data_IF_581123561717
#
_entry.id   IF_581123561717
#
_cell.length_a   1.000
_cell.length_b   1.000
_cell.length_c   1.000
_cell.angle_alpha   90.00
_cell.angle_beta   90.00
_cell.angle_gamma   90.00
#
_symmetry.space_group_name_H-M   'P 1'
#
loop_
_entity.id
_entity.type
_entity.pdbx_description
1 polymer ?
#
# COMPACT_ATOMS: atom_id res chain seq x y z
N UNK A 1 -18.03 -55.49 -51.55
CA UNK A 1 -19.24 -54.65 -52.03
C UNK A 1 -19.98 -54.68 -50.70
N UNK A 2 -19.64 -53.72 -49.87
CA UNK A 2 -20.61 -53.55 -48.48
C UNK A 2 -19.59 -51.87 -47.83
N UNK A 3 -20.48 -51.10 -48.14
CA UNK A 3 -20.39 -49.64 -47.68
C UNK A 3 -20.25 -49.31 -46.47
N UNK A 4 -19.41 -49.18 -45.23
CA UNK A 4 -19.80 -48.94 -44.18
C UNK A 4 -19.79 -47.09 -43.92
N UNK A 5 -21.23 -46.84 -43.21
CA UNK A 5 -21.60 -45.93 -43.35
C UNK A 5 -21.31 -44.92 -42.07
N UNK A 6 -19.90 -44.41 -42.19
CA UNK A 6 -19.73 -43.26 -40.73
C UNK A 6 -20.38 -42.19 -40.61
N UNK A 7 -21.72 -42.42 -39.28
CA UNK A 7 -22.06 -41.46 -39.47
C UNK A 7 -21.49 -40.21 -38.54
N UNK A 8 -21.31 -39.06 -39.17
CA UNK A 8 -20.79 -37.98 -38.84
C UNK A 8 -21.75 -37.42 -37.65
N UNK A 9 -21.12 -36.91 -36.70
CA UNK A 9 -21.24 -35.88 -35.15
C UNK A 9 -21.67 -34.75 -35.66
N UNK A 10 -22.66 -34.22 -35.17
CA UNK A 10 -23.78 -32.89 -35.42
C UNK A 10 -22.38 -31.90 -34.53
N UNK A 11 -21.95 -30.82 -35.09
CA UNK A 11 -21.67 -29.86 -34.66
C UNK A 11 -22.21 -28.89 -34.07
N UNK A 12 -22.39 -28.94 -32.31
CA UNK A 12 -23.01 -27.47 -31.99
C UNK A 12 -22.16 -26.28 -32.87
N UNK A 13 -23.56 -25.20 -32.13
CA UNK A 13 -22.84 -23.79 -32.75
C UNK A 13 -21.92 -23.15 -31.73
N UNK A 14 -20.87 -22.99 -32.23
CA UNK A 14 -20.31 -22.02 -31.57
C UNK A 14 -20.86 -20.60 -31.32
N UNK A 15 -20.98 -20.46 -30.06
CA UNK A 15 -21.60 -18.83 -29.30
C UNK A 15 -19.81 -18.01 -29.18
N UNK A 16 -19.78 -17.19 -29.89
CA UNK A 16 -19.02 -16.34 -30.38
C UNK A 16 -18.81 -15.73 -28.12
N UNK A 17 -17.63 -15.21 -27.81
CA UNK A 17 -17.21 -14.49 -26.51
C UNK A 17 -17.98 -13.58 -26.32
N UNK A 18 -18.79 -13.04 -25.57
CA UNK A 18 -19.39 -11.35 -24.79
C UNK A 18 -18.36 -10.80 -24.52
N UNK A 19 -17.98 -9.76 -25.66
CA UNK A 19 -16.94 -8.22 -25.45
C UNK A 19 -17.75 -7.86 -24.19
N UNK A 20 -17.23 -8.00 -22.98
CA UNK A 20 -18.04 -6.90 -22.03
C UNK A 20 -16.94 -5.02 -22.51
N UNK A 21 -17.19 -4.53 -23.09
CA UNK A 21 -17.07 -3.50 -22.77
C UNK A 21 -16.77 -3.10 -21.55
N UNK A 22 -15.18 -1.97 -21.06
CA UNK A 22 -14.98 -1.36 -19.93
C UNK A 22 -16.10 -0.59 -19.22
N UNK A 23 -17.37 0.28 -19.74
CA UNK A 23 -17.84 1.06 -19.82
C UNK A 23 -19.30 1.23 -18.54
N UNK A 24 -19.62 0.15 -18.61
CA UNK A 24 -21.33 0.09 -17.64
C UNK A 24 -21.34 0.25 -16.24
N UNK A 25 -19.62 0.65 -15.65
CA UNK A 25 -19.77 0.56 -14.48
C UNK A 25 -19.88 2.35 -13.37
N UNK A 26 -20.28 3.10 -14.11
CA UNK A 26 -20.48 4.17 -13.90
C UNK A 26 -22.17 5.11 -13.51
N UNK A 27 -22.41 4.22 -12.99
CA UNK A 27 -23.45 5.16 -12.17
C UNK A 27 -24.35 4.20 -10.97
N UNK A 28 -23.64 4.66 -9.53
CA UNK A 28 -24.66 4.76 -8.45
C UNK A 28 -23.97 6.02 -7.63
N UNK A 29 -24.17 7.36 -7.83
CA UNK A 29 -24.32 7.78 -6.38
C UNK A 29 -25.26 8.25 -5.56
N UNK A 30 -25.03 7.73 -4.54
CA UNK A 30 -25.43 8.46 -3.28
C UNK A 30 -25.59 7.40 -1.96
N UNK A 31 -25.07 7.89 -0.96
CA UNK A 31 -24.57 8.16 0.40
C UNK A 31 -24.10 9.07 1.20
N UNK A 32 -24.76 10.09 1.77
CA UNK A 32 -24.24 11.42 2.16
C UNK A 32 -23.42 10.66 3.60
N UNK A 33 -22.18 11.46 3.75
CA UNK A 33 -21.54 11.75 5.22
C UNK A 33 -20.72 10.61 5.92
N UNK A 34 -19.53 11.30 5.58
CA UNK A 34 -18.79 10.86 6.80
C UNK A 34 -17.16 11.81 6.90
N UNK A 35 -17.02 12.30 7.82
CA UNK A 35 -16.22 13.70 7.63
C UNK A 35 -14.64 13.06 7.64
N UNK A 36 -13.51 13.81 7.23
CA UNK A 36 -12.54 13.47 6.86
C UNK A 36 -11.54 13.81 8.22
N UNK A 37 -11.60 12.48 8.79
CA UNK A 37 -10.78 12.59 9.77
C UNK A 37 -9.18 12.24 9.59
N UNK A 38 -8.15 13.53 10.05
CA UNK A 38 -6.52 13.54 9.82
C UNK A 38 -6.06 12.36 10.06
N UNK A 39 -4.92 12.03 9.22
CA UNK A 39 -3.81 11.45 9.38
C UNK A 39 -3.02 11.90 10.22
N UNK A 40 -3.13 11.49 11.55
CA UNK A 40 -1.49 11.31 12.71
C UNK A 40 -0.67 10.13 12.17
N UNK A 41 0.63 10.92 11.91
CA UNK A 41 2.04 10.32 12.38
C UNK A 41 1.78 9.21 13.14
N UNK A 42 2.81 8.43 12.95
CA UNK A 42 3.12 6.81 13.56
C UNK A 42 3.69 7.73 15.41
N UNK A 43 3.82 7.08 16.47
CA UNK A 43 4.77 7.32 17.85
C UNK A 43 6.15 6.60 17.50
N UNK A 44 6.94 7.73 17.72
CA UNK A 44 8.32 7.11 17.74
C UNK A 44 8.91 6.27 19.12
N UNK A 45 9.77 5.48 18.33
CA UNK A 45 10.81 5.17 19.43
C UNK A 45 11.52 5.49 20.43
N UNK A 46 11.40 5.46 21.65
CA UNK A 46 11.82 5.13 23.15
C UNK A 46 13.63 5.12 22.68
N UNK A 47 14.45 6.24 23.09
CA UNK A 47 15.67 5.95 23.61
C UNK A 47 15.84 6.53 25.08
N UNK A 48 16.63 5.97 25.56
CA UNK A 48 16.91 6.30 26.89
C UNK A 48 17.81 7.53 27.25
N UNK A 49 17.01 8.22 28.32
CA UNK A 49 17.92 9.49 28.74
C UNK A 49 18.89 9.33 29.54
N UNK A 50 20.55 9.57 28.94
CA UNK A 50 21.75 9.62 29.77
C UNK A 50 21.40 11.41 30.18
N UNK A 51 21.58 12.11 31.54
CA UNK A 51 21.34 13.25 32.09
C UNK A 51 22.81 13.98 31.63
N UNK A 52 22.77 15.25 31.17
CA UNK A 52 23.65 16.03 31.18
C UNK A 52 23.25 17.54 30.94
N UNK A 53 22.81 18.12 32.12
CA UNK A 53 22.54 19.46 32.44
C UNK A 53 23.38 20.85 31.62
N UNK A 54 22.76 21.51 30.95
CA UNK A 54 22.71 22.93 31.15
C UNK A 54 21.94 23.89 29.99
N UNK A 55 20.42 24.29 30.58
CA UNK A 55 19.89 25.66 31.40
C UNK A 55 20.70 26.93 30.67
N UNK A 56 19.46 27.24 30.04
CA UNK A 56 19.20 28.72 29.30
C UNK A 56 17.80 28.74 28.43
N UNK A 57 16.97 28.99 28.76
CA UNK A 57 16.04 30.64 29.05
C UNK A 57 15.67 30.68 28.21
N UNK A 58 14.11 31.74 27.98
CA UNK A 58 13.21 32.36 27.10
C UNK A 58 12.15 30.84 26.70
N UNK A 59 10.72 30.88 26.69
CA UNK A 59 9.72 31.89 27.38
C UNK A 59 9.81 32.57 25.49
N UNK A 60 8.09 32.24 25.55
CA UNK A 60 7.25 32.59 25.27
C UNK A 60 5.85 31.93 24.62
N UNK A 61 5.00 32.10 24.65
CA UNK A 61 3.19 32.04 24.31
C UNK A 61 3.10 31.41 22.83
N UNK A 62 2.76 30.67 22.76
CA UNK A 62 2.07 30.11 21.31
C UNK A 62 0.00 30.92 21.47
N UNK A 63 0.18 31.63 20.93
CA UNK A 63 -1.04 32.53 20.80
C UNK A 63 -1.48 32.40 19.41
N UNK A 64 -2.07 31.57 18.80
CA UNK A 64 -2.10 31.32 17.52
C UNK A 64 -3.25 32.25 17.22
N UNK A 65 -3.15 33.06 16.86
CA UNK A 65 -4.15 34.12 15.54
C UNK A 65 -3.67 34.55 14.45
N UNK A 66 -3.97 34.36 13.73
CA UNK A 66 -3.62 34.11 12.20
C UNK A 66 -4.18 35.99 11.96
N UNK A 67 -2.74 36.47 11.49
CA UNK A 67 -2.34 37.63 10.76
C UNK A 67 -1.45 38.11 9.08
N UNK A 68 -2.28 36.95 8.59
CA UNK A 68 -1.47 36.92 7.36
C UNK A 68 -2.34 37.29 6.34
N UNK A 69 -2.99 38.59 6.57
CA UNK A 69 -3.94 39.30 5.66
C UNK A 69 -3.89 40.81 5.86
N UNK A 70 -2.54 41.31 6.10
CA UNK A 70 -1.99 42.74 6.11
C UNK A 70 -0.62 43.33 4.83
N UNK A 71 -0.29 42.05 4.29
CA UNK A 71 0.46 42.51 2.75
C UNK A 71 -0.14 43.02 1.03
N UNK A 72 -1.43 43.55 1.34
CA UNK A 72 -1.96 43.53 -0.06
C UNK A 72 -2.75 44.75 -0.24
N UNK A 73 -2.06 46.12 0.17
CA UNK A 73 -1.88 47.56 -0.29
C UNK A 73 -0.77 48.32 -0.55
N UNK A 74 -0.17 47.68 -1.36
CA UNK A 74 0.52 48.82 -2.23
C UNK A 74 1.46 48.26 -3.77
N UNK A 75 0.22 48.11 -4.28
CA UNK A 75 0.03 48.10 -6.09
C UNK A 75 -0.31 49.21 -6.16
N UNK A 76 -0.61 50.06 -6.64
CA UNK A 76 -1.53 50.82 -8.31
C UNK A 76 -0.78 52.19 -7.47
N UNK A 77 0.18 52.78 -7.92
CA UNK A 77 0.48 54.06 -9.11
C UNK A 77 1.36 53.79 -9.88
N UNK A 78 1.91 53.73 -10.98
CA UNK A 78 1.44 54.80 -11.99
C UNK A 78 1.93 55.94 -12.64
N UNK A 79 2.93 55.86 -12.89
CA UNK A 79 4.37 56.92 -13.90
C UNK A 79 4.14 56.26 -15.33
N UNK A 80 3.95 56.61 -16.78
CA UNK A 80 4.17 56.62 -17.63
C UNK A 80 5.15 57.17 -18.05
N UNK A 81 6.38 56.20 -19.42
CA UNK A 81 7.03 56.85 -20.36
C UNK A 81 6.59 55.85 -21.82
N UNK A 82 6.58 56.83 -22.67
CA UNK A 82 5.77 56.34 -23.94
C UNK A 82 7.03 55.53 -24.67
N UNK A 83 6.20 53.91 -25.19
CA UNK A 83 6.97 53.57 -26.52
C UNK A 83 6.56 54.20 -27.61
N UNK A 84 7.89 54.36 -28.61
CA UNK A 84 7.97 54.53 -29.90
C UNK A 84 9.09 54.09 -30.43
N UNK A 85 9.71 53.17 -31.07
CA UNK A 85 9.51 53.32 -32.90
C UNK A 85 11.07 54.32 -32.94
N UNK A 86 11.96 53.16 -33.97
CA UNK A 86 12.66 52.81 -34.65
C UNK A 86 13.07 54.05 -36.09
N UNK A 87 13.96 53.55 -37.19
CA UNK A 87 14.29 54.06 -38.00
C UNK A 87 15.74 54.48 -37.47
N UNK A 88 16.68 53.73 -38.30
CA UNK A 88 16.95 53.85 -40.17
C UNK A 88 17.98 54.89 -40.06
N UNK A 89 18.97 54.38 -40.89
CA UNK A 89 19.98 55.14 -42.06
C UNK A 89 19.63 56.39 -41.90
N UNK A 90 20.83 57.35 -42.18
CA UNK A 90 21.30 57.98 -43.55
C UNK A 90 21.79 59.34 -42.99
N UNK A 91 23.91 59.20 -43.66
CA UNK A 91 24.34 60.12 -44.35
C UNK A 91 24.74 61.41 -44.07
N UNK A 92 26.74 61.04 -44.70
CA UNK A 92 27.36 62.85 -44.46
C UNK A 92 27.87 63.95 -43.29
N UNK A 93 28.97 63.86 -43.78
CA UNK A 93 29.88 64.67 -44.30
C UNK A 93 31.07 65.07 -43.36
N UNK A 94 32.13 65.01 -44.28
CA UNK A 94 33.24 65.71 -44.85
C UNK A 94 33.68 66.60 -43.14
N UNK A 95 35.25 65.94 -42.86
CA UNK A 95 36.32 67.05 -42.83
C UNK A 95 37.81 66.59 -43.12
N UNK A 96 38.31 67.26 -44.32
CA UNK A 96 39.61 66.77 -44.37
C UNK A 96 40.79 68.16 -43.88
N UNK A 97 41.51 67.62 -44.03
CA UNK A 97 43.19 68.52 -43.53
C UNK A 97 43.32 68.41 -41.84
N UNK A 98 44.56 68.08 -41.62
CA UNK A 98 45.56 68.40 -41.81
C UNK A 98 46.83 67.93 -41.21
N UNK A 99 47.72 67.45 -41.93
CA UNK A 99 49.45 67.06 -41.81
C UNK A 99 50.35 67.83 -40.98
N UNK A 100 50.68 67.42 -40.20
CA UNK A 100 51.82 68.36 -39.44
C UNK A 100 52.88 67.35 -38.87
N UNK A 101 54.02 66.92 -39.80
CA UNK A 101 55.33 66.36 -39.18
C UNK A 101 56.02 66.44 -38.11
N UNK A 102 57.02 65.77 -37.14
CA UNK A 102 57.35 66.10 -36.59
C UNK A 102 58.54 67.28 -36.88
N UNK A 103 58.94 68.34 -35.91
CA UNK A 103 60.17 69.26 -36.22
C UNK A 103 61.20 68.52 -35.67
N UNK A 104 62.20 68.62 -36.80
CA UNK A 104 63.55 67.92 -36.90
C UNK A 104 64.21 68.64 -35.47
N UNK A 105 65.25 68.05 -34.80
CA UNK A 105 65.53 68.69 -33.87
C UNK A 105 66.55 69.86 -34.28
N UNK A 106 66.55 70.60 -33.33
CA UNK A 106 67.10 72.93 -33.32
C UNK A 106 68.47 71.72 -33.36
N UNK A 107 69.29 72.33 -34.28
CA UNK A 107 71.08 71.76 -34.26
C UNK A 107 71.84 72.72 -32.60
N UNK A 108 72.18 72.02 -32.05
CA UNK A 108 73.50 72.78 -31.05
C UNK A 108 73.88 74.32 -31.67
N UNK A 109 73.30 75.38 -31.15
CA UNK A 109 73.91 76.87 -30.89
C UNK A 109 74.86 76.32 -29.88
N UNK A 110 76.42 76.65 -30.53
CA UNK A 110 77.38 77.07 -29.63
C UNK A 110 77.48 77.89 -28.64
N UNK A 111 78.21 78.17 -27.64
CA UNK A 111 77.45 78.98 -26.37
C UNK A 111 78.35 80.54 -26.82
N UNK A 112 77.14 81.54 -26.74
CA UNK A 112 77.91 82.91 -26.84
C UNK A 112 78.58 83.02 -25.66
N UNK A 113 79.95 83.07 -25.61
CA UNK A 113 81.24 83.34 -25.00
C UNK A 113 80.87 83.89 -23.30
N UNK A 114 80.77 83.50 -22.41
CA UNK A 114 80.63 83.78 -21.63
C UNK A 114 81.41 85.41 -20.99
N UNK A 115 80.58 86.16 -21.40
CA UNK A 115 80.96 87.67 -20.64
C UNK A 115 80.41 87.47 -19.04
N UNK A 116 81.41 87.94 -18.38
CA UNK A 116 81.37 88.05 -16.90
C UNK A 116 80.38 88.03 -16.50
N UNK A 117 79.79 87.10 -15.97
CA UNK A 117 78.51 87.92 -14.52
C UNK A 117 78.96 88.58 -13.69
N UNK A 118 79.01 89.62 -14.08
CA UNK A 118 78.80 91.06 -13.21
C UNK A 118 77.68 90.34 -12.16
N UNK A 119 78.26 89.94 -11.35
CA UNK A 119 76.78 89.98 -9.96
C UNK A 119 76.07 91.25 -9.94
N UNK A 120 75.37 91.09 -10.95
CA UNK A 120 74.34 91.98 -10.63
C UNK A 120 73.08 91.40 -9.63
N UNK A 121 73.83 91.65 -8.04
CA UNK A 121 72.80 91.67 -7.11
C UNK A 121 71.32 91.78 -7.64
N UNK A 122 70.73 90.60 -7.72
CA UNK A 122 69.24 90.96 -8.15
C UNK A 122 68.73 91.39 -6.99
N UNK A 123 67.84 92.29 -6.62
CA UNK A 123 67.10 93.53 -6.00
C UNK A 123 66.32 92.17 -4.97
N UNK A 124 66.71 92.42 -3.36
CA UNK A 124 66.18 91.64 -2.76
C UNK A 124 64.44 90.98 -3.00
N UNK A 125 63.74 91.73 -3.43
CA UNK A 125 62.52 91.26 -3.74
C UNK A 125 62.47 90.55 -5.59
N UNK A 126 63.05 90.63 -6.73
CA UNK A 126 63.54 89.86 -7.17
C UNK A 126 63.91 88.80 -6.88
N UNK A 127 64.68 88.27 -5.88
CA UNK A 127 64.88 87.17 -5.14
C UNK A 127 64.06 86.71 -4.69
N UNK A 128 63.03 87.25 -3.67
CA UNK A 128 62.28 87.00 -3.16
C UNK A 128 60.65 86.20 -3.80
N UNK A 129 60.56 87.28 -4.76
CA UNK A 129 59.51 86.83 -6.01
C UNK A 129 59.27 85.24 -6.83
N UNK A 130 61.20 84.98 -6.95
CA UNK A 130 61.49 83.79 -7.59
C UNK A 130 61.79 82.76 -6.49
N UNK A 131 61.89 83.66 -5.32
CA UNK A 131 61.76 82.17 -4.41
C UNK A 131 59.81 81.83 -3.74
N UNK A 132 59.30 82.40 -4.20
CA UNK A 132 58.04 82.50 -3.61
C UNK A 132 57.50 81.51 -4.69
N UNK A 133 57.61 81.83 -6.18
CA UNK A 133 57.32 80.98 -7.10
C UNK A 133 57.84 79.91 -7.40
N UNK A 134 59.06 79.84 -6.94
CA UNK A 134 59.84 78.40 -6.57
C UNK A 134 58.85 77.54 -5.69
N UNK A 135 58.77 77.92 -4.29
CA UNK A 135 58.07 77.95 -3.52
C UNK A 135 56.74 76.71 -3.85
N UNK A 136 56.07 77.87 -4.84
CA UNK A 136 54.43 77.30 -4.83
C UNK A 136 54.68 76.47 -5.81
N UNK A 137 55.83 76.38 -7.25
CA UNK A 137 55.80 75.22 -7.92
C UNK A 137 56.00 73.88 -6.99
N UNK A 138 57.28 73.77 -5.93
CA UNK A 138 57.39 72.39 -5.44
C UNK A 138 56.11 72.21 -4.23
N UNK A 139 54.86 73.28 -3.98
CA UNK A 139 54.06 72.75 -3.48
C UNK A 139 53.28 72.15 -4.03
N UNK A 140 53.00 72.46 -5.28
CA UNK A 140 52.27 72.02 -6.52
C UNK A 140 52.80 70.61 -7.30
N UNK A 141 54.29 70.21 -7.09
CA UNK A 141 55.16 69.50 -7.29
C UNK A 141 54.49 68.20 -6.38
N UNK A 142 54.84 68.85 -4.86
CA UNK A 142 54.41 67.45 -3.94
C UNK A 142 52.73 67.42 -3.70
N UNK A 143 52.21 67.81 -4.50
CA UNK A 143 50.44 67.66 -4.08
C UNK A 143 50.53 66.53 -5.32
N UNK A 144 50.81 66.83 -6.48
CA UNK A 144 50.87 66.13 -7.69
C UNK A 144 51.42 65.10 -7.38
N UNK A 145 52.21 64.65 -6.39
CA UNK A 145 53.23 63.61 -6.09
C UNK A 145 52.18 62.71 -5.36
N UNK A 146 51.80 63.12 -4.28
CA UNK A 146 50.45 62.45 -3.37
C UNK A 146 49.28 62.34 -4.35
N UNK A 147 49.02 62.97 -5.49
CA UNK A 147 47.63 62.45 -5.88
C UNK A 147 47.86 61.18 -6.21
N UNK A 148 49.23 61.02 -6.99
CA UNK A 148 49.77 60.14 -7.55
C UNK A 148 49.99 58.66 -6.86
N UNK A 149 50.45 58.65 -5.74
CA UNK A 149 50.35 58.32 -4.65
C UNK A 149 49.04 57.45 -3.91
N UNK A 150 48.21 58.38 -3.83
CA UNK A 150 47.15 58.21 -3.25
C UNK A 150 45.92 57.54 -4.52
N UNK A 151 46.31 57.57 -6.01
CA UNK A 151 45.16 57.22 -6.99
C UNK A 151 46.09 55.02 -7.08
N UNK A 152 47.47 55.46 -6.44
CA UNK A 152 48.44 54.07 -6.69
C UNK A 152 47.45 53.15 -5.72
N UNK A 153 47.41 53.87 -4.74
CA UNK A 153 47.03 52.95 -3.45
C UNK A 153 45.04 53.00 -3.28
N UNK A 154 44.67 53.33 -3.93
CA UNK A 154 43.49 53.19 -3.99
C UNK A 154 43.21 52.01 -5.35
N UNK A 155 43.95 51.99 -5.95
CA UNK A 155 43.86 51.33 -7.44
C UNK A 155 44.23 49.55 -6.59
N UNK A 156 45.50 49.77 -5.97
CA UNK A 156 45.70 48.83 -4.75
C UNK A 156 44.92 47.87 -4.53
N UNK A 157 43.69 48.68 -3.33
CA UNK A 157 43.07 48.40 -2.68
C UNK A 157 41.58 48.16 -3.48
N UNK A 158 41.50 48.34 -4.80
CA UNK A 158 40.36 47.74 -5.53
C UNK A 158 41.02 46.85 -6.01
N UNK A 159 42.03 46.52 -6.51
CA UNK A 159 42.94 44.87 -7.19
C UNK A 159 42.66 43.84 -5.95
N UNK A 160 43.09 44.23 -4.39
CA UNK A 160 42.73 43.65 -3.11
C UNK A 160 41.40 43.22 -3.32
N UNK A 161 40.28 44.20 -2.88
CA UNK A 161 39.00 43.71 -2.76
C UNK A 161 38.32 43.08 -4.14
N UNK A 162 38.45 43.07 -5.41
CA UNK A 162 38.22 42.66 -6.88
C UNK A 162 39.04 40.90 -6.60
N UNK A 163 39.87 40.44 -5.81
CA UNK A 163 40.72 39.54 -5.43
C UNK A 163 39.73 38.63 -4.25
N UNK A 164 39.72 39.50 -3.62
CA UNK A 164 38.92 38.77 -2.16
C UNK A 164 37.61 38.49 -2.27
N UNK A 165 36.96 39.50 -3.74
CA UNK A 165 35.74 39.01 -3.74
C UNK A 165 35.47 37.61 -4.84
N UNK A 166 36.34 37.51 -5.99
CA UNK A 166 36.85 36.54 -6.92
C UNK A 166 37.13 35.39 -5.65
N UNK A 167 37.63 34.87 -4.56
CA UNK A 167 37.88 33.70 -3.76
C UNK A 167 37.34 33.34 -3.00
N UNK A 168 36.01 34.45 -2.80
CA UNK A 168 34.75 34.28 -1.87
C UNK A 168 33.85 33.84 -3.31
N UNK A 169 33.44 34.79 -4.30
CA UNK A 169 32.76 33.40 -5.55
C UNK A 169 33.09 32.36 -5.30
N UNK A 170 34.52 32.09 -5.79
CA UNK A 170 35.13 30.39 -6.00
C UNK A 170 34.80 29.79 -5.09
N UNK A 171 34.69 30.15 -3.84
CA UNK A 171 34.49 29.31 -2.01
C UNK A 171 32.82 29.31 -2.54
N UNK A 172 32.44 30.07 -2.72
CA UNK A 172 30.05 29.94 -3.13
C UNK A 172 30.12 28.91 -3.68
N UNK A 173 30.63 29.22 -5.34
CA UNK A 173 30.73 28.24 -6.07
C UNK A 173 31.10 26.53 -5.52
N UNK A 174 31.84 26.25 -5.44
CA UNK A 174 32.50 25.44 -4.63
C UNK A 174 31.57 24.48 -3.81
N UNK A 175 30.73 25.35 -2.82
CA UNK A 175 30.14 24.60 -1.84
C UNK A 175 28.94 24.37 -2.69
N UNK A 176 28.09 25.02 -3.23
CA UNK A 176 27.49 25.10 -3.87
C UNK A 176 26.57 23.85 -4.92
N UNK A 177 28.29 23.50 -5.67
CA UNK A 177 28.57 22.36 -6.41
C UNK A 177 28.24 21.20 -5.15
N UNK A 178 29.05 21.11 -4.30
CA UNK A 178 29.30 20.14 -3.45
C UNK A 178 27.80 20.10 -2.71
N UNK A 179 27.23 20.78 -2.29
CA UNK A 179 25.62 20.70 -1.79
C UNK A 179 24.84 19.96 -2.97
N UNK A 180 25.07 20.60 -4.07
CA UNK A 180 23.74 19.65 -5.40
C UNK A 180 24.52 18.38 -5.57
N UNK A 181 25.45 18.12 -5.39
CA UNK A 181 26.17 16.58 -5.71
C UNK A 181 25.66 16.07 -4.17
N UNK A 182 25.78 16.40 -2.76
CA UNK A 182 25.39 15.83 -1.62
C UNK A 182 23.85 15.30 -1.93
N UNK A 183 23.01 16.43 -2.46
CA UNK A 183 21.85 16.19 -2.57
C UNK A 183 21.09 15.27 -3.88
N UNK A 184 21.57 15.07 -4.68
CA UNK A 184 22.02 14.51 -6.21
C UNK A 184 21.99 12.97 -5.48
N UNK A 185 23.53 12.80 -4.64
CA UNK A 185 23.42 11.63 -4.31
C UNK A 185 22.61 10.70 -3.20
N UNK A 186 22.01 11.85 -1.81
CA UNK A 186 20.59 11.41 -1.55
C UNK A 186 19.53 11.03 -1.84
N UNK A 187 19.55 11.86 -3.04
CA UNK A 187 18.20 11.75 -4.08
C UNK A 187 18.17 10.06 -4.63
N UNK A 188 19.04 9.82 -5.13
CA UNK A 188 19.60 8.51 -5.52
C UNK A 188 19.63 7.36 -4.80
N UNK A 189 20.33 7.49 -3.29
CA UNK A 189 20.13 6.65 -2.56
C UNK A 189 18.74 6.12 -1.52
N UNK A 190 18.01 7.08 -1.62
CA UNK A 190 16.49 7.07 -1.60
C UNK A 190 15.55 6.27 -2.28
N UNK A 191 15.80 6.45 -3.55
CA UNK A 191 15.18 5.90 -4.94
C UNK A 191 15.72 4.11 -5.01
N UNK A 192 17.20 4.46 -4.50
CA UNK A 192 17.28 2.86 -4.50
C UNK A 192 16.71 2.20 -3.52
N UNK A 193 16.46 2.92 -2.35
CA UNK A 193 16.02 2.08 -0.83
C UNK A 193 14.63 1.95 -1.48
N UNK A 194 13.65 2.55 -2.11
CA UNK A 194 12.73 2.69 -2.29
C UNK A 194 12.08 1.55 -3.50
N UNK A 195 13.16 1.38 -4.27
CA UNK A 195 12.76 -0.05 -5.56
C UNK A 195 13.50 -0.91 -4.60
N UNK A 196 14.00 -1.12 -3.65
CA UNK A 196 14.76 -2.33 -2.95
C UNK A 196 13.06 -2.47 -1.82
N UNK A 197 12.80 -2.16 -1.72
CA UNK A 197 11.70 -1.89 -0.50
C UNK A 197 10.51 -2.75 -1.06
N UNK A 198 10.09 -2.14 -2.60
CA UNK A 198 9.17 -3.04 -3.40
C UNK A 198 9.46 -3.69 -4.21
N UNK A 199 10.33 -4.53 -4.24
CA UNK A 199 10.92 -5.38 -4.87
C UNK A 199 10.77 -6.42 -3.71
N UNK A 200 10.96 -6.59 -2.55
CA UNK A 200 10.71 -6.92 -1.07
C UNK A 200 9.25 -7.48 -0.95
N UNK A 201 8.63 -5.83 -1.22
CA UNK A 201 7.17 -6.14 -0.60
C UNK A 201 6.65 -7.15 -1.93
N UNK A 202 7.03 -7.58 -3.18
CA UNK A 202 6.51 -8.11 -4.37
C UNK A 202 6.85 -9.54 -4.63
N UNK A 203 8.30 -9.70 -3.87
CA UNK A 203 8.40 -11.05 -3.40
C UNK A 203 7.50 -11.65 -2.32
N UNK A 204 7.35 -10.76 -1.15
CA UNK A 204 6.40 -11.54 0.13
C UNK A 204 4.99 -11.85 -0.72
N UNK A 205 4.65 -10.86 -1.26
CA UNK A 205 3.51 -11.01 -2.04
C UNK A 205 3.64 -12.18 -3.01
N UNK A 206 3.96 -12.18 -3.82
CA UNK A 206 4.19 -13.64 -4.56
C UNK A 206 4.52 -14.67 -3.73
N UNK A 207 5.36 -14.83 -2.53
CA UNK A 207 5.51 -16.02 -1.56
C UNK A 207 3.83 -16.30 -1.00
N UNK A 208 2.97 -15.15 -0.42
CA UNK A 208 1.39 -15.56 0.09
C UNK A 208 1.26 -16.25 -1.34
N UNK A 209 0.86 -15.64 -1.99
CA UNK A 209 0.17 -16.20 -3.49
C UNK A 209 0.36 -17.62 -3.49
N UNK A 210 1.88 -17.83 -3.77
CA UNK A 210 1.95 -19.17 -4.39
C UNK A 210 1.77 -20.67 -2.92
N UNK A 211 2.00 -20.08 -1.28
CA UNK A 211 1.53 -20.72 -0.50
C UNK A 211 0.35 -20.88 -0.65
N UNK A 212 -0.72 -19.89 -1.09
CA UNK A 212 -2.25 -20.19 -0.79
C UNK A 212 -2.65 -21.04 -2.30
N UNK A 213 -2.04 -20.74 -3.19
CA UNK A 213 -2.04 -22.17 -4.03
C UNK A 213 -1.87 -23.37 -3.60
N UNK A 214 -0.49 -23.46 -3.29
CA UNK A 214 -0.24 -24.88 -2.87
C UNK A 214 -1.25 -24.94 -1.93
N UNK A 215 -1.73 -24.68 -1.00
CA UNK A 215 -3.05 -25.18 0.11
C UNK A 215 -3.87 -25.62 -0.48
N UNK A 216 -4.37 -24.54 -1.48
CA UNK A 216 -5.56 -24.50 -2.40
C UNK A 216 -5.36 -26.52 -2.89
N UNK A 217 -4.57 -26.74 -4.10
CA UNK A 217 -4.38 -27.69 -4.71
C UNK A 217 -4.16 -28.96 -3.34
N UNK A 218 -3.66 -29.01 -2.58
CA UNK A 218 -3.70 -29.76 -1.59
C UNK A 218 -5.21 -30.21 -0.98
N UNK A 219 -5.63 -28.61 -0.59
CA UNK A 219 -7.55 -29.08 -0.27
C UNK A 219 -7.90 -29.12 -0.81
N UNK A 220 -8.02 -29.78 -2.50
CA UNK A 220 -8.70 -30.07 -3.81
C UNK A 220 -8.45 -31.54 -3.79
N UNK A 221 -6.80 -31.95 -3.59
CA UNK A 221 -6.42 -33.25 -3.49
C UNK A 221 -7.01 -34.01 -2.25
N UNK A 222 -7.13 -33.62 -0.78
CA UNK A 222 -7.76 -34.04 0.03
C UNK A 222 -9.43 -34.34 0.37
N UNK A 223 -9.63 -33.05 -0.53
CA UNK A 223 -11.45 -33.58 -0.70
C UNK A 223 -11.78 -34.39 -2.55
N UNK A 224 -10.80 -34.70 -3.04
CA UNK A 224 -10.91 -35.85 -3.82
C UNK A 224 -10.47 -37.10 -3.69
N UNK A 225 -9.61 -37.22 -2.34
CA UNK A 225 -9.34 -38.52 -2.29
C UNK A 225 -10.76 -38.97 -1.35
N UNK A 226 -10.81 -37.89 -0.34
CA UNK A 226 -12.34 -38.06 0.66
C UNK A 226 -13.65 -38.53 -0.07
N UNK A 227 -13.81 -37.89 -1.62
CA UNK A 227 -14.97 -38.39 -2.42
C UNK A 227 -14.78 -39.55 -2.91
N UNK A 228 -13.86 -39.82 -2.93
CA UNK A 228 -13.20 -41.70 -3.73
C UNK A 228 -13.47 -42.46 -2.74
N UNK A 229 -13.08 -41.84 -1.92
CA UNK A 229 -13.58 -43.15 -0.24
C UNK A 229 -14.54 -43.36 0.10
N UNK A 230 -15.22 -42.09 0.26
CA UNK A 230 -16.70 -42.57 0.36
C UNK A 230 -17.45 -42.92 -0.82
N UNK A 231 -17.37 -43.15 -2.11
CA UNK A 231 -17.28 -43.79 -3.65
C UNK A 231 -17.44 -44.93 -2.98
N UNK A 232 -16.35 -45.74 -2.80
CA UNK A 232 -15.85 -46.87 -2.85
C UNK A 232 -16.30 -47.67 -1.76
N UNK A 233 -16.39 -46.67 -0.60
CA UNK A 233 -17.15 -47.26 0.54
C UNK A 233 -18.80 -47.46 0.14
N UNK A 234 -19.22 -46.69 -0.63
CA UNK A 234 -20.58 -47.08 -1.15
C UNK A 234 -21.08 -48.12 -2.09
N UNK A 235 -19.63 -48.28 -2.97
CA UNK A 235 -19.86 -49.17 -3.83
C UNK A 235 -19.76 -50.75 -3.19
N UNK A 236 -18.89 -51.04 -1.87
CA UNK A 236 -18.85 -52.01 -1.41
C UNK A 236 -20.16 -52.77 -0.40
N UNK A 237 -20.49 -51.35 -0.16
CA UNK A 237 -22.15 -51.41 1.00
C UNK A 237 -22.64 -52.11 0.25
N UNK A 238 -23.09 -51.38 -1.37
CA UNK A 238 -23.76 -51.84 -2.29
C UNK A 238 -23.33 -53.78 -2.84
N UNK A 239 -22.76 -53.89 -2.92
CA UNK A 239 -21.64 -54.89 -3.28
C UNK A 239 -22.42 -56.08 -2.27
N UNK A 240 -22.11 -55.61 -0.77
CA UNK A 240 -22.40 -56.52 0.09
C UNK A 240 -24.21 -56.42 0.44
N UNK A 241 -25.06 -55.88 0.49
CA UNK A 241 -26.18 -55.78 -0.07
C UNK A 241 -26.93 -56.86 -0.79
N UNK A 242 -25.91 -56.53 -2.19
CA UNK A 242 -26.26 -57.36 -3.21
C UNK A 242 -26.49 -58.98 -2.88
N UNK A 243 -24.82 -59.26 -2.31
CA UNK A 243 -24.68 -60.36 -1.80
C UNK A 243 -25.39 -61.06 -0.91
N UNK A 244 -26.02 -60.13 0.52
CA UNK A 244 -26.69 -60.75 0.93
C UNK A 244 -28.38 -61.16 0.71
N UNK A 245 -28.43 -60.03 -0.25
CA UNK A 245 -29.93 -60.10 -1.00
C UNK A 245 -29.73 -61.59 -1.43
N UNK A 246 -28.81 -62.48 -2.28
CA UNK A 246 -28.51 -63.38 -2.48
C UNK A 246 -28.52 -64.62 -1.97
N UNK A 247 -27.67 -64.42 -1.05
CA UNK A 247 -27.86 -65.41 0.50
C UNK A 247 -29.29 -65.74 0.64
N UNK A 248 -30.02 -64.90 1.03
CA UNK A 248 -31.39 -64.61 1.43
C UNK A 248 -32.10 -65.35 0.34
N UNK A 249 -31.88 -65.72 -0.86
CA UNK A 249 -32.39 -66.25 -2.06
C UNK A 249 -32.33 -67.52 -2.06
N UNK A 250 -30.93 -68.21 -2.04
CA UNK A 250 -30.63 -69.09 -2.05
C UNK A 250 -31.26 -70.13 -0.41
N UNK A 251 -31.02 -69.37 0.48
CA UNK A 251 -31.51 -70.26 1.73
C UNK A 251 -33.05 -70.29 1.72
N UNK A 252 -33.65 -69.52 1.20
CA UNK A 252 -35.34 -69.56 1.23
C UNK A 252 -35.73 -70.57 -0.03
N UNK A 253 -35.10 -70.48 -0.69
CA UNK A 253 -34.78 -71.91 -1.97
C UNK A 253 -34.80 -73.28 -1.05
N UNK A 254 -33.36 -73.62 -1.12
CA UNK A 254 -33.34 -74.51 0.34
C UNK A 254 -34.12 -74.42 1.21
N UNK A 255 -34.92 -74.09 1.81
CA UNK A 255 -36.13 -73.72 3.23
C UNK A 255 -37.18 -74.15 2.18
N UNK A 256 -37.30 -73.77 0.91
CA UNK A 256 -38.42 -74.46 -0.07
C UNK A 256 -38.34 -75.68 -0.66
N UNK A 257 -37.57 -76.17 -0.49
CA UNK A 257 -36.87 -77.30 -1.76
C UNK A 257 -37.26 -78.74 -0.68
N UNK A 258 -36.51 -77.76 0.73
CA UNK A 258 -37.15 -79.27 1.88
C UNK A 258 -38.49 -79.34 2.12
N UNK A 259 -38.95 -77.82 2.48
CA UNK A 259 -40.26 -78.33 2.90
C UNK A 259 -41.09 -78.89 1.52
N UNK A 260 -40.87 -78.74 -0.13
CA UNK A 260 -41.65 -79.60 -0.72
C UNK A 260 -40.86 -81.06 -0.79
N UNK A 261 -40.00 -81.38 -0.52
CA UNK A 261 -39.80 -83.15 0.22
C UNK A 261 -40.59 -83.41 1.35
N UNK A 262 -40.60 -82.47 2.60
CA UNK A 262 -41.12 -82.87 3.59
C UNK A 262 -42.64 -83.04 3.79
N UNK A 263 -43.19 -82.26 2.33
CA UNK A 263 -45.04 -82.03 2.69
C UNK A 263 -44.89 -83.47 1.34
N UNK A 264 -44.45 -83.91 0.84
CA UNK A 264 -44.87 -84.68 0.13
C UNK A 264 -45.10 -85.70 1.26
N UNK A 265 -44.05 -85.98 2.20
CA UNK A 265 -44.00 -87.17 3.21
C UNK A 265 -45.25 -87.02 4.28
N UNK A 266 -45.25 -85.78 4.46
CA UNK A 266 -46.87 -85.49 5.45
C UNK A 266 -47.57 -86.66 5.99
N UNK A 267 -48.31 -87.31 6.69
CA UNK A 267 -49.79 -87.60 6.37
C UNK A 267 -50.51 -86.38 6.44
N UNK A 268 -51.70 -86.82 5.31
CA UNK A 268 -53.05 -86.25 5.40
C UNK A 268 -53.02 -85.28 6.89
N UNK A 269 -53.26 -84.03 6.90
CA UNK A 269 -54.27 -83.47 7.89
C UNK A 269 -55.11 -84.29 8.38
N UNK A 270 -55.08 -84.99 9.76
CA UNK A 270 -56.48 -85.45 10.03
C UNK A 270 -57.79 -84.71 10.36
N UNK A 271 -58.73 -84.93 9.05
CA UNK A 271 -59.88 -84.05 9.56
C UNK A 271 -60.52 -83.92 11.05
N UNK A 272 -60.28 -82.54 11.12
CA UNK A 272 -60.92 -82.56 12.30
C UNK A 272 -62.59 -82.71 13.35
N UNK A 273 -63.54 -82.50 11.68
CA UNK A 273 -65.02 -82.58 11.18
C UNK A 273 -65.16 -83.58 10.28
N UNK A 274 -66.28 -84.68 10.50
CA UNK A 274 -66.55 -86.12 9.65
C UNK A 274 -67.99 -85.21 9.49
N UNK A 275 -68.27 -86.08 8.61
CA UNK A 275 -69.55 -85.46 7.81
C UNK A 275 -69.99 -86.52 6.82
N UNK A 276 -71.38 -87.10 7.12
CA UNK A 276 -71.57 -88.12 5.99
C UNK A 276 -72.35 -87.57 5.00
N UNK A 277 -71.92 -87.59 3.26
CA UNK A 277 -72.11 -87.45 2.76
C UNK A 277 -72.24 -88.94 1.53
N UNK A 278 -73.46 -88.82 1.06
CA UNK A 278 -73.57 -89.86 0.27
C UNK A 278 -73.49 -91.34 0.90
N UNK A 279 -73.32 -91.59 2.22
CA UNK A 279 -73.32 -92.94 3.02
C UNK A 279 -71.87 -93.39 3.48
N UNK A 280 -71.01 -92.06 2.69
CA UNK A 280 -69.72 -92.28 3.38
C UNK A 280 -69.16 -91.37 4.27
N UNK A 281 -68.48 -91.70 5.55
CA UNK A 281 -68.13 -90.87 6.63
C UNK A 281 -66.70 -90.00 5.72
N UNK A 282 -66.78 -89.44 5.51
CA UNK A 282 -65.99 -88.51 4.74
C UNK A 282 -65.35 -87.48 5.90
N UNK A 283 -64.44 -86.65 6.14
CA UNK A 283 -63.68 -85.96 6.74
C UNK A 283 -63.54 -84.53 5.88
N UNK A 284 -64.42 -83.48 6.30
CA UNK A 284 -64.41 -82.05 5.73
C UNK A 284 -63.91 -81.28 6.74
N UNK A 285 -62.97 -80.42 6.11
CA UNK A 285 -62.03 -78.95 6.55
C UNK A 285 -63.74 -77.99 7.12
N UNK A 286 -63.99 -78.41 7.64
CA UNK A 286 -65.01 -77.21 8.54
C UNK A 286 -64.58 -75.59 8.40
N UNK A 287 -65.21 -75.17 7.15
CA UNK A 287 -64.98 -73.60 6.81
C UNK A 287 -65.50 -72.87 7.70
N UNK A 288 -66.15 -73.17 8.48
CA UNK A 288 -66.96 -72.41 9.35
C UNK A 288 -66.23 -72.56 10.92
N UNK A 289 -65.48 -73.23 11.17
CA UNK A 289 -64.93 -73.77 12.34
C UNK A 289 -63.84 -73.07 12.60
N UNK A 290 -63.68 -71.73 12.42
CA UNK A 290 -62.24 -70.82 12.94
C UNK A 290 -61.40 -71.64 14.22
N UNK A 291 -60.06 -72.00 13.55
CA UNK A 291 -59.63 -72.99 14.32
C UNK A 291 -59.46 -71.95 15.39
N UNK A 292 -59.54 -72.48 16.97
CA UNK A 292 -59.43 -71.63 17.83
C UNK A 292 -57.99 -70.58 18.01
N UNK A 293 -58.25 -69.52 18.41
CA UNK A 293 -56.95 -68.38 17.97
C UNK A 293 -56.09 -69.19 19.17
N UNK A 294 -54.53 -68.94 18.63
CA UNK A 294 -53.66 -69.68 19.62
C UNK A 294 -53.60 -68.51 20.78
N UNK A 295 -53.99 -67.09 20.37
CA UNK A 295 -53.65 -65.73 21.14
C UNK A 295 -55.01 -65.01 21.10
N UNK A 296 -55.58 -65.58 22.49
CA UNK A 296 -56.44 -64.53 23.16
C UNK A 296 -55.83 -63.18 24.18
N UNK A 297 -56.30 -62.38 23.17
CA UNK A 297 -55.84 -61.34 24.30
C UNK A 297 -56.58 -60.76 25.16
N UNK A 298 -56.07 -61.16 26.50
CA UNK A 298 -56.87 -61.71 28.24
C UNK A 298 -57.06 -60.67 28.28
N UNK A 299 -57.64 -59.36 27.88
CA UNK A 299 -58.10 -57.90 28.68
C UNK A 299 -58.49 -56.96 27.19
N UNK A 300 -59.45 -57.50 26.23
CA UNK A 300 -59.58 -56.65 24.88
C UNK A 300 -60.01 -55.11 25.54
N UNK A 301 -60.05 -55.03 26.41
CA UNK A 301 -60.01 -53.49 26.61
C UNK A 301 -59.17 -52.33 27.09
N UNK A 302 -58.12 -53.20 26.87
CA UNK A 302 -56.31 -52.43 27.12
C UNK A 302 -56.05 -52.10 25.81
N UNK A 303 -56.12 -50.36 25.50
CA UNK A 303 -55.77 -49.97 24.43
C UNK A 303 -54.26 -50.48 23.98
N UNK A 304 -54.00 -51.22 22.73
CA UNK A 304 -53.06 -51.81 22.54
C UNK A 304 -51.93 -50.29 22.46
N UNK A 305 -50.80 -51.02 23.28
CA UNK A 305 -49.62 -50.12 22.90
C UNK A 305 -48.92 -49.89 22.06
N UNK A 306 -49.63 -49.13 21.47
CA UNK A 306 -49.00 -47.88 20.38
C UNK A 306 -47.55 -47.37 20.78
N UNK A 307 -46.51 -47.82 20.47
CA UNK A 307 -45.40 -47.31 20.88
C UNK A 307 -45.05 -45.84 20.21
N UNK A 308 -45.04 -44.77 21.84
CA UNK A 308 -44.78 -43.86 21.58
C UNK A 308 -43.44 -43.29 21.08
N UNK A 309 -43.29 -42.81 19.78
CA UNK A 309 -41.92 -41.73 19.14
C UNK A 309 -41.27 -41.45 20.59
N UNK A 310 -40.20 -42.13 20.51
CA UNK A 310 -39.38 -41.52 21.33
C UNK A 310 -38.49 -39.37 21.03
N UNK A 311 -39.09 -39.32 21.53
CA UNK A 311 -38.78 -37.82 21.39
C UNK A 311 -37.00 -37.42 22.17
N UNK A 312 -36.57 -36.93 21.47
CA UNK A 312 -34.54 -36.98 21.26
C UNK A 312 -35.09 -36.80 23.09
N UNK A 313 -33.89 -37.40 23.94
CA UNK A 313 -33.71 -37.92 25.27
C UNK A 313 -32.79 -36.65 25.94
N UNK A 314 -33.46 -35.45 26.25
CA UNK A 314 -32.89 -34.08 26.92
C UNK A 314 -32.01 -34.63 28.05
N UNK A 315 -30.82 -34.87 28.09
CA UNK A 315 -30.41 -35.27 29.65
C UNK A 315 -30.34 -34.00 31.20
N UNK A 316 -30.67 -35.00 31.46
CA UNK A 316 -30.88 -34.10 33.03
C UNK A 316 -29.33 -33.81 33.58
N UNK A 317 -29.86 -32.26 33.64
CA UNK A 317 -28.83 -31.44 34.41
C UNK A 317 -28.95 -31.77 36.30
N UNK A 318 -27.51 -32.23 36.80
CA UNK A 318 -27.52 -32.57 37.98
C UNK A 318 -26.55 -31.09 38.21
N UNK A 319 -27.21 -31.12 39.42
CA UNK A 319 -26.14 -29.97 40.37
C UNK A 319 -25.12 -30.30 40.76
N UNK A 320 -24.05 -29.09 40.64
CA UNK A 320 -22.67 -29.02 41.03
C UNK A 320 -22.26 -28.96 41.94
N UNK A 321 -21.07 -30.43 42.43
CA UNK A 321 -20.07 -30.08 43.53
C UNK A 321 -18.78 -29.73 42.98
N UNK A 322 -17.84 -28.56 43.77
CA UNK A 322 -17.04 -28.18 42.85
C UNK A 322 -15.65 -29.11 42.77
N UNK A 323 -15.62 -28.67 41.23
CA UNK A 323 -14.18 -29.43 41.19
C UNK A 323 -13.79 -28.87 39.80
N UNK A 324 -12.85 -27.65 39.94
CA UNK A 324 -11.97 -26.72 39.49
C UNK A 324 -11.51 -27.43 37.62
N UNK A 325 -12.44 -27.67 37.03
CA UNK A 325 -11.49 -28.04 35.62
C UNK A 325 -12.20 -26.80 34.49
N UNK A 326 -10.97 -26.68 34.01
CA UNK A 326 -11.06 -25.23 32.88
C UNK A 326 -12.06 -25.73 31.80
N UNK A 327 -12.85 -25.07 31.08
CA UNK A 327 -13.91 -25.26 30.67
C UNK A 327 -13.11 -25.25 29.11
N UNK A 328 -12.98 -26.09 28.29
CA UNK A 328 -12.88 -25.66 27.08
C UNK A 328 -14.08 -24.79 26.57
N UNK A 329 -13.67 -23.79 25.78
CA UNK A 329 -14.56 -22.82 25.43
C UNK A 329 -14.89 -23.21 24.12
N UNK A 330 -16.25 -23.70 23.63
CA UNK A 330 -16.87 -23.87 22.26
C UNK A 330 -16.51 -22.79 21.79
N UNK A 331 -15.34 -22.86 20.65
CA UNK A 331 -15.77 -21.32 19.58
C UNK A 331 -16.92 -20.65 19.29
N UNK A 332 -16.99 -19.35 19.81
CA UNK A 332 -18.62 -18.68 19.33
C UNK A 332 -18.21 -18.42 17.44
N UNK A 333 -19.26 -18.53 16.77
CA UNK A 333 -19.70 -18.34 15.51
C UNK A 333 -18.45 -17.14 15.34
N UNK A 334 -17.91 -16.69 14.39
CA UNK A 334 -16.81 -15.72 14.10
C UNK A 334 -17.84 -14.28 14.09
N UNK A 335 -17.33 -13.99 15.45
CA UNK A 335 -18.41 -12.35 16.03
C UNK A 335 -17.63 -11.29 14.48
N UNK A 336 -18.57 -10.78 14.03
CA UNK A 336 -18.41 -9.73 13.04
C UNK A 336 -17.47 -8.46 14.16
N UNK A 337 -16.26 -8.39 13.16
CA UNK A 337 -15.21 -7.23 13.18
C UNK A 337 -15.62 -6.47 14.16
N UNK A 338 -16.46 -5.49 13.89
CA UNK A 338 -17.31 -4.57 14.62
C UNK A 338 -17.64 -4.86 15.86
N UNK A 339 -17.78 -6.40 16.36
CA UNK A 339 -18.28 -6.58 17.81
C UNK A 339 -17.19 -7.06 18.62
N UNK A 340 -16.00 -7.14 18.47
CA UNK A 340 -14.73 -7.49 18.86
C UNK A 340 -13.98 -6.33 19.00
N UNK A 341 -13.91 -5.42 18.81
CA UNK A 341 -13.56 -4.15 18.50
C UNK A 341 -14.47 -3.12 19.93
N UNK A 342 -15.59 -3.69 19.75
CA UNK A 342 -16.26 -2.69 21.17
C UNK A 342 -16.51 -3.44 22.34
N UNK A 343 -15.91 -5.11 21.89
CA UNK A 343 -15.92 -5.84 23.50
C UNK A 343 -14.48 -5.09 24.25
N UNK A 344 -13.54 -4.94 22.97
CA UNK A 344 -11.91 -4.39 23.66
C UNK A 344 -12.02 -3.09 24.44
N UNK A 345 -12.78 -2.55 23.73
CA UNK A 345 -13.40 -0.64 24.17
C UNK A 345 -13.99 -0.98 25.55
N UNK A 346 -14.69 -1.76 25.82
CA UNK A 346 -15.62 -2.21 27.27
C UNK A 346 -14.99 -2.57 27.90
N UNK A 347 -13.75 -3.28 27.98
CA UNK A 347 -12.78 -4.26 28.54
C UNK A 347 -11.55 -2.83 29.21
N UNK A 348 -11.64 -2.03 28.39
CA UNK A 348 -10.71 -1.01 29.25
C UNK A 348 -11.27 0.15 29.64
N UNK A 349 -12.21 0.37 29.51
CA UNK A 349 -12.92 1.75 30.02
C UNK A 349 -13.72 1.06 31.73
N UNK A 350 -13.89 -0.49 31.78
CA UNK A 350 -14.49 -0.63 33.56
C UNK A 350 -12.96 -0.89 33.81
N UNK A 351 -11.57 -1.00 33.55
CA UNK A 351 -10.38 -1.55 33.85
C UNK A 351 -10.12 0.30 34.57
N UNK A 352 -10.42 1.75 33.90
CA UNK A 352 -9.92 2.40 33.79
C UNK A 352 -10.92 3.39 35.27
N UNK A 353 -12.44 2.30 35.31
CA UNK A 353 -13.25 2.94 36.20
C UNK A 353 -13.37 2.31 37.66
N UNK A 354 -12.49 1.22 38.18
CA UNK A 354 -11.66 0.62 38.98
C UNK A 354 -10.63 1.04 39.73
N UNK A 355 -10.38 1.87 39.25
CA UNK A 355 -8.82 2.99 39.28
C UNK A 355 -8.87 4.25 39.71
N UNK A 356 -10.41 4.71 40.34
CA UNK A 356 -10.44 5.79 40.88
C UNK A 356 -11.63 5.85 42.21
#
# INVERSE_FOLDING_TARGET
MYAEIRSRPQSSPIHPPFRRTLADDLATDNIPGLAVGRRRAPPGVRQSARQVLNRTYSDESMTGYSTDSLLSILSHDSYTTPTDSDLSDEDTKEKLYRKEKPPDPPKPRDPPTRKQKKEKKASHWEEWVVRKTQEEREKRRKQAWKEKEDKEEEERQRKEKEEKKQMADKKHKEWAEQKTLQQKIQRQAKVRQEKAEKEIEEQKKQQIHEKAQKEYDRWLEMKKQKEEEVRQKEEEDRRRKEAEKEEKQKQAEEVYNDWLKKSKTKPRPMFHSFGYTGGVLTGYHDRAAYPIPSFYNPVPWMPIHVPKEKQPTKVPDKKRRGGRQKSQHQPSPPLLWKEVEQRTVRKQSSLITRKR
#
